data_IF_080111664166
#
_entry.id   IF_080111664166
#
_cell.length_a   1.000
_cell.length_b   1.000
_cell.length_c   1.000
_cell.angle_alpha   90.00
_cell.angle_beta   90.00
_cell.angle_gamma   90.00
#
_symmetry.space_group_name_H-M   'P 1'
#
loop_
_entity.id
_entity.type
_entity.pdbx_description
1 polymer ?
#
# COMPACT_ATOMS: atom_id res chain seq x y z
N UNK A 1 -12.03 42.81 -27.34
CA UNK A 1 -11.93 42.23 -26.06
C UNK A 1 -13.35 41.99 -24.76
N UNK A 2 -14.65 41.96 -25.81
CA UNK A 2 -15.32 42.42 -25.04
C UNK A 2 -16.08 40.65 -25.27
N UNK A 3 -15.68 40.07 -26.01
CA UNK A 3 -16.12 39.00 -26.20
C UNK A 3 -16.04 37.26 -25.17
N UNK A 4 -15.22 37.82 -24.14
CA UNK A 4 -14.63 36.93 -23.27
C UNK A 4 -15.28 36.87 -21.96
N UNK A 5 -15.85 38.33 -21.57
CA UNK A 5 -16.69 37.94 -20.58
C UNK A 5 -18.19 37.10 -20.20
N UNK A 6 -18.42 37.02 -20.89
CA UNK A 6 -19.62 36.18 -21.19
C UNK A 6 -19.52 35.13 -21.28
N UNK A 7 -18.60 34.28 -21.59
CA UNK A 7 -18.29 32.52 -21.74
C UNK A 7 -17.53 32.20 -20.03
N UNK A 8 -17.32 33.33 -19.49
CA UNK A 8 -17.14 33.22 -18.15
C UNK A 8 -17.69 33.28 -17.33
N UNK A 9 -18.91 34.21 -17.31
CA UNK A 9 -19.81 33.81 -16.40
C UNK A 9 -21.06 33.06 -16.60
N UNK A 10 -20.92 32.38 -17.75
CA UNK A 10 -21.79 31.21 -17.96
C UNK A 10 -21.65 30.51 -17.58
N UNK A 11 -20.39 29.64 -17.58
CA UNK A 11 -19.06 28.49 -16.73
C UNK A 11 -19.19 28.64 -14.77
N UNK A 12 -19.01 29.93 -14.67
CA UNK A 12 -19.38 30.37 -13.15
C UNK A 12 -20.81 30.37 -12.73
N UNK A 13 -21.90 30.14 -13.27
CA UNK A 13 -22.96 29.59 -13.17
C UNK A 13 -23.72 28.65 -13.05
N UNK A 14 -23.23 27.81 -13.82
CA UNK A 14 -23.76 26.01 -14.32
C UNK A 14 -22.56 25.48 -13.26
N UNK A 15 -21.38 25.80 -13.15
CA UNK A 15 -20.66 25.29 -11.46
C UNK A 15 -21.20 25.95 -10.06
N UNK A 16 -21.63 26.56 -10.20
CA UNK A 16 -22.38 27.27 -8.76
C UNK A 16 -23.83 26.23 -8.95
N UNK A 17 -24.79 25.65 -10.26
CA UNK A 17 -25.82 25.29 -10.32
C UNK A 17 -25.55 23.62 -10.30
N UNK A 18 -24.15 23.04 -9.97
CA UNK A 18 -23.87 21.86 -10.06
C UNK A 18 -23.81 21.94 -8.47
N UNK A 19 -23.23 22.24 -8.22
CA UNK A 19 -22.49 22.37 -6.10
C UNK A 19 -23.76 22.52 -5.48
N UNK A 20 -25.27 23.39 -6.13
CA UNK A 20 -26.43 23.57 -5.25
C UNK A 20 -27.16 21.71 -5.49
N UNK A 21 -27.01 21.64 -6.74
CA UNK A 21 -27.66 20.05 -6.79
C UNK A 21 -26.85 18.93 -6.31
N UNK A 22 -25.52 18.97 -5.95
CA UNK A 22 -24.34 17.76 -5.38
C UNK A 22 -24.97 18.26 -3.69
N UNK A 23 -25.12 19.33 -3.20
CA UNK A 23 -25.17 19.62 -1.89
C UNK A 23 -27.03 19.22 -1.32
N UNK A 24 -27.69 19.44 -2.41
CA UNK A 24 -28.93 19.09 -1.86
C UNK A 24 -29.11 17.46 -1.80
N UNK A 25 -28.51 16.75 -3.42
CA UNK A 25 -28.05 15.11 -2.91
C UNK A 25 -27.61 14.89 -1.99
N UNK A 26 -26.67 15.18 -1.35
CA UNK A 26 -25.94 15.26 -0.37
C UNK A 26 -26.90 15.17 1.21
N UNK A 27 -27.13 16.00 1.29
CA UNK A 27 -28.90 16.49 1.93
C UNK A 27 -29.80 15.20 2.08
N UNK A 28 -30.13 14.76 1.18
CA UNK A 28 -31.01 13.74 1.08
C UNK A 28 -30.60 12.58 1.80
N UNK A 29 -28.90 12.26 0.93
CA UNK A 29 -28.38 11.40 0.89
C UNK A 29 -28.40 10.61 2.77
N UNK A 30 -27.73 12.05 3.58
CA UNK A 30 -27.44 12.15 5.09
C UNK A 30 -28.92 12.02 5.76
N UNK A 31 -30.00 12.05 4.92
CA UNK A 31 -31.37 12.06 5.95
C UNK A 31 -31.38 9.93 5.79
N UNK A 32 -30.92 9.53 4.73
CA UNK A 32 -31.18 7.98 4.76
C UNK A 32 -30.26 7.08 6.12
N UNK A 33 -29.26 7.91 6.23
CA UNK A 33 -28.52 7.50 7.16
C UNK A 33 -29.17 6.86 8.86
N UNK A 34 -28.61 5.74 9.28
CA UNK A 34 -29.09 5.62 10.58
C UNK A 34 -28.68 6.42 11.85
N UNK A 35 -29.41 6.98 12.45
CA UNK A 35 -29.17 8.30 13.47
C UNK A 35 -28.00 8.06 14.12
N UNK A 36 -27.71 7.00 14.60
CA UNK A 36 -25.74 7.19 15.27
C UNK A 36 -25.00 7.29 13.91
N UNK A 37 -24.94 7.21 12.90
CA UNK A 37 -23.84 7.34 11.66
C UNK A 37 -24.34 9.24 11.46
N UNK A 38 -25.32 9.40 11.45
CA UNK A 38 -25.61 11.06 11.23
C UNK A 38 -24.96 11.84 12.52
N UNK A 39 -25.05 11.50 13.97
CA UNK A 39 -24.93 11.91 15.31
C UNK A 39 -23.34 11.91 15.20
N UNK A 40 -22.53 10.66 14.74
CA UNK A 40 -21.32 10.52 14.42
C UNK A 40 -20.17 11.38 13.40
N UNK A 41 -20.91 11.70 12.29
CA UNK A 41 -20.71 12.90 11.21
C UNK A 41 -20.95 13.83 11.42
N UNK A 42 -21.82 14.11 12.00
CA UNK A 42 -21.86 15.66 12.68
C UNK A 42 -20.83 15.77 14.00
N UNK A 43 -20.75 14.98 14.85
CA UNK A 43 -19.04 15.50 15.58
C UNK A 43 -18.01 15.51 14.68
N UNK A 44 -17.85 14.66 13.91
CA UNK A 44 -16.55 14.78 13.22
C UNK A 44 -16.41 16.25 12.24
N UNK A 45 -17.57 16.69 11.73
CA UNK A 45 -17.37 17.43 11.15
C UNK A 45 -17.73 18.81 12.10
N UNK A 46 -18.08 18.94 13.35
CA UNK A 46 -17.69 19.89 14.25
C UNK A 46 -16.02 20.28 14.95
N UNK A 47 -15.35 18.60 15.27
CA UNK A 47 -14.22 18.59 15.26
C UNK A 47 -12.97 19.06 14.61
N UNK A 48 -13.51 18.57 13.44
CA UNK A 48 -12.24 19.06 11.96
C UNK A 48 -12.73 20.13 11.40
N UNK A 49 -13.12 21.11 12.08
CA UNK A 49 -13.04 22.74 11.96
C UNK A 49 -11.32 22.98 12.17
N UNK A 50 -10.92 22.69 13.30
CA UNK A 50 -9.56 22.80 13.43
C UNK A 50 -8.96 22.34 12.89
N UNK A 51 -7.42 22.96 12.28
CA UNK A 51 -6.43 22.47 11.47
C UNK A 51 -5.97 22.07 12.37
N UNK A 52 -5.42 22.36 13.79
CA UNK A 52 -4.89 21.70 14.37
C UNK A 52 -5.41 20.47 15.10
N UNK A 53 -6.30 20.24 15.56
CA UNK A 53 -6.92 19.11 15.69
C UNK A 53 -7.04 18.05 14.50
N UNK A 54 -6.73 18.40 13.20
CA UNK A 54 -6.96 17.39 11.73
C UNK A 54 -5.40 16.75 11.91
N UNK A 55 -4.30 17.60 12.63
CA UNK A 55 -3.21 17.50 12.48
C UNK A 55 -2.97 16.54 13.46
N UNK A 56 -3.06 17.07 14.90
CA UNK A 56 -2.68 15.83 15.89
C UNK A 56 -3.64 14.39 15.92
N UNK A 57 -4.67 14.39 14.90
CA UNK A 57 -4.93 12.97 14.68
C UNK A 57 -4.62 12.46 13.46
N UNK A 58 -4.05 13.15 12.59
CA UNK A 58 -3.43 12.56 11.29
C UNK A 58 -1.81 12.05 11.69
N UNK A 59 -1.50 12.84 13.36
CA UNK A 59 -0.05 12.19 13.52
C UNK A 59 -0.33 10.92 14.78
N UNK A 60 -1.23 11.07 15.32
CA UNK A 60 -1.64 9.70 16.42
C UNK A 60 -1.72 8.42 15.19
N UNK A 61 -3.13 8.71 13.88
CA UNK A 61 -3.00 8.10 13.23
C UNK A 61 -1.74 7.13 12.80
N UNK A 62 -1.20 8.12 12.33
CA UNK A 62 0.23 7.88 11.60
C UNK A 62 1.14 6.68 12.44
N UNK A 63 1.27 7.56 13.75
CA UNK A 63 2.02 6.45 14.54
C UNK A 63 1.29 5.29 14.76
N UNK A 64 0.09 5.07 15.00
CA UNK A 64 -0.59 3.71 15.03
C UNK A 64 -0.69 3.10 13.56
N UNK A 65 -0.71 3.90 12.42
CA UNK A 65 0.01 2.99 11.13
C UNK A 65 0.68 2.77 10.87
N UNK A 66 2.18 2.68 12.03
CA UNK A 66 3.39 2.42 12.07
C UNK A 66 3.43 1.24 12.82
N UNK A 67 2.91 1.06 14.36
CA UNK A 67 2.79 0.87 15.56
C UNK A 67 2.34 -0.50 15.57
N UNK A 68 1.07 -0.05 15.14
CA UNK A 68 0.07 -1.78 14.67
C UNK A 68 0.23 -2.82 13.86
N UNK A 69 0.63 -2.46 12.67
CA UNK A 69 1.31 -3.44 11.46
C UNK A 69 2.58 -3.86 12.20
N UNK A 70 3.43 -2.77 12.85
CA UNK A 70 4.67 -3.66 13.24
C UNK A 70 4.69 -4.44 14.34
N UNK A 71 3.67 -4.51 15.14
CA UNK A 71 3.14 -5.41 16.62
C UNK A 71 2.57 -6.93 15.75
N UNK A 72 1.63 -6.63 14.93
CA UNK A 72 1.15 -7.96 14.07
C UNK A 72 2.22 -8.62 13.15
N UNK A 73 3.44 -8.10 12.73
CA UNK A 73 4.21 -8.90 12.14
C UNK A 73 5.50 -8.61 12.90
N UNK A 74 5.66 -8.87 14.21
CA UNK A 74 6.91 -9.03 15.18
C UNK A 74 7.54 -10.18 14.16
N UNK A 75 7.82 -11.35 13.67
CA UNK A 75 8.50 -11.91 13.12
C UNK A 75 8.94 -11.57 11.76
N UNK A 76 8.42 -10.24 10.93
CA UNK A 76 9.35 -9.75 10.01
C UNK A 76 10.20 -9.15 10.24
N UNK A 77 10.51 -8.37 11.57
CA UNK A 77 11.39 -7.62 11.95
C UNK A 77 12.76 -8.35 12.77
N UNK A 78 12.36 -9.61 13.02
CA UNK A 78 13.77 -10.29 13.42
C UNK A 78 13.96 -11.38 12.47
N UNK A 79 15.68 -11.29 12.29
CA UNK A 79 15.73 -11.63 11.11
C UNK A 79 15.68 -13.62 11.48
N UNK A 80 16.40 -13.61 12.59
CA UNK A 80 16.88 -15.21 13.29
C UNK A 80 15.93 -16.18 13.21
N UNK A 81 14.37 -16.27 13.05
CA UNK A 81 13.50 -16.83 12.94
C UNK A 81 12.58 -17.08 11.71
N UNK A 82 13.28 -16.22 10.48
CA UNK A 82 12.46 -16.64 8.94
C UNK A 82 13.43 -17.76 8.44
N UNK A 83 12.82 -18.26 7.74
CA UNK A 83 12.15 -19.50 6.83
C UNK A 83 13.11 -18.67 5.61
N UNK A 84 12.05 -17.70 5.29
CA UNK A 84 12.21 -16.61 4.13
C UNK A 84 13.45 -15.44 4.51
N UNK A 85 14.34 -15.64 3.91
CA UNK A 85 15.64 -15.02 4.25
C UNK A 85 15.48 -13.77 3.52
N UNK A 86 16.39 -12.44 4.43
CA UNK A 86 16.38 -11.21 4.00
C UNK A 86 16.70 -11.10 2.97
N UNK A 87 16.49 -10.01 1.85
CA UNK A 87 16.60 -9.61 0.53
C UNK A 87 17.82 -7.98 1.17
N UNK A 88 19.27 -8.35 1.73
CA UNK A 88 19.67 -6.66 1.81
C UNK A 88 20.27 -5.66 0.58
N UNK A 89 19.75 -4.72 0.66
CA UNK A 89 20.49 -3.64 -0.14
C UNK A 89 21.73 -3.34 -0.25
N UNK A 90 22.31 -3.54 1.07
CA UNK A 90 23.32 -3.34 1.89
C UNK A 90 23.79 -4.27 2.63
N UNK A 91 24.72 -5.37 1.83
CA UNK A 91 25.04 -6.82 2.35
C UNK A 91 25.68 -6.61 4.01
N UNK A 92 26.38 -6.01 4.09
CA UNK A 92 27.00 -5.28 5.57
C UNK A 92 26.32 -4.58 6.65
N UNK A 93 24.73 -4.72 5.93
CA UNK A 93 23.69 -4.52 7.21
C UNK A 93 22.56 -5.21 7.20
N UNK A 94 23.10 -6.81 6.64
CA UNK A 94 22.15 -7.96 7.29
C UNK A 94 22.67 -8.68 8.21
N UNK A 95 23.84 -8.70 8.42
CA UNK A 95 24.66 -9.15 9.82
C UNK A 95 24.85 -8.21 10.70
N UNK A 96 23.75 -7.22 11.45
CA UNK A 96 23.39 -6.40 12.56
C UNK A 96 23.45 -7.60 13.58
N UNK A 97 23.82 -7.57 14.84
CA UNK A 97 23.46 -8.11 15.81
C UNK A 97 21.93 -8.15 16.64
N UNK A 98 21.96 -9.28 16.67
CA UNK A 98 19.93 -9.27 16.97
C UNK A 98 19.98 -8.14 18.36
N UNK A 99 19.95 -8.03 19.00
CA UNK A 99 19.85 -7.14 19.99
C UNK A 99 20.08 -5.55 19.62
N UNK A 100 20.47 -5.32 18.67
CA UNK A 100 21.03 -3.91 17.31
C UNK A 100 18.84 -3.60 17.02
N UNK A 101 18.65 -4.45 16.01
CA UNK A 101 17.39 -5.04 15.63
C UNK A 101 16.50 -4.79 16.54
N UNK A 102 16.86 -5.27 17.71
CA UNK A 102 15.99 -5.77 18.99
C UNK A 102 15.41 -4.22 19.83
N UNK A 103 16.45 -3.57 19.33
CA UNK A 103 16.21 -1.95 20.20
C UNK A 103 16.28 -0.69 18.88
N UNK A 104 16.02 -1.28 17.63
CA UNK A 104 15.46 -0.40 16.70
C UNK A 104 14.21 -0.93 16.98
N UNK A 105 13.56 -1.80 16.57
CA UNK A 105 12.16 -2.21 16.33
C UNK A 105 11.29 -1.64 17.61
N UNK A 106 11.93 -2.08 19.30
CA UNK A 106 11.14 -1.70 20.29
C UNK A 106 11.47 0.53 20.60
N UNK A 107 12.57 1.20 20.00
CA UNK A 107 12.76 2.25 19.83
C UNK A 107 11.52 3.04 18.83
N UNK A 108 11.66 1.95 17.92
CA UNK A 108 10.41 2.65 17.07
C UNK A 108 9.23 2.71 17.45
N UNK A 109 8.49 1.67 18.28
CA UNK A 109 7.17 1.36 19.17
C UNK A 109 7.78 2.38 20.06
N UNK A 110 8.00 2.59 20.86
CA UNK A 110 8.22 3.66 21.81
C UNK A 110 7.96 4.93 21.56
N UNK A 111 8.26 5.31 20.50
CA UNK A 111 8.49 6.97 19.67
C UNK A 111 7.68 6.70 19.27
N UNK A 112 6.17 6.16 18.45
CA UNK A 112 5.78 5.86 17.90
C UNK A 112 4.33 5.82 19.05
N UNK A 113 4.39 4.70 20.30
CA UNK A 113 3.59 5.27 21.54
C UNK A 113 3.78 6.54 22.11
N UNK A 114 5.28 7.49 21.95
CA UNK A 114 5.30 8.92 22.84
C UNK A 114 4.46 9.64 22.17
N UNK A 115 4.27 9.37 20.82
CA UNK A 115 4.14 10.55 19.55
C UNK A 115 2.80 9.58 19.39
N UNK A 116 1.52 9.12 19.90
CA UNK A 116 0.43 8.32 20.02
C UNK A 116 0.04 9.75 21.05
N UNK A 117 0.15 9.33 22.62
CA UNK A 117 -0.64 9.86 23.71
C UNK A 117 -0.14 11.52 23.50
N UNK A 118 1.45 11.85 22.79
CA UNK A 118 1.40 13.13 23.02
C UNK A 118 1.95 13.77 21.78
N UNK A 119 0.99 14.14 20.90
CA UNK A 119 1.08 14.40 19.64
C UNK A 119 1.90 16.28 19.60
N UNK A 120 2.18 16.87 20.53
CA UNK A 120 3.20 17.69 20.80
C UNK A 120 4.67 17.35 20.17
N UNK A 121 5.20 16.32 20.34
CA UNK A 121 6.51 15.58 20.37
C UNK A 121 6.76 14.87 19.41
N UNK A 122 5.78 15.67 18.20
CA UNK A 122 5.70 15.07 16.68
C UNK A 122 7.24 15.28 15.97
N UNK A 123 7.85 16.18 16.54
CA UNK A 123 9.24 15.96 15.86
C UNK A 123 10.12 14.74 16.21
N UNK A 124 9.59 14.49 17.13
CA UNK A 124 10.53 12.44 17.41
C UNK A 124 10.32 11.73 16.37
N UNK A 125 9.62 12.31 15.47
CA UNK A 125 9.43 11.43 13.83
C UNK A 125 10.46 11.52 13.10
N UNK A 126 11.19 12.52 13.31
CA UNK A 126 12.63 12.83 12.60
C UNK A 126 13.53 11.90 12.93
N UNK A 127 13.15 11.04 14.18
CA UNK A 127 14.37 10.33 14.48
C UNK A 127 14.30 8.57 13.74
N UNK A 128 12.69 8.55 13.56
CA UNK A 128 12.06 7.54 12.77
C UNK A 128 13.09 7.58 11.19
N UNK A 129 12.76 8.54 10.77
CA UNK A 129 13.38 8.04 9.40
C UNK A 129 15.21 7.20 9.45
N UNK A 130 16.18 7.80 10.23
CA UNK A 130 17.55 6.76 9.69
C UNK A 130 16.75 5.92 10.19
N UNK A 131 16.39 5.19 11.53
CA UNK A 131 15.97 3.74 11.44
C UNK A 131 14.87 3.42 10.17
N UNK A 132 14.12 3.46 9.78
CA UNK A 132 13.39 3.01 8.62
C UNK A 132 14.54 3.14 7.31
N UNK A 133 14.85 3.78 7.04
CA UNK A 133 16.61 3.77 6.46
C UNK A 133 17.32 2.64 6.48
N UNK A 134 17.71 2.19 8.15
CA UNK A 134 18.29 0.76 8.35
C UNK A 134 17.58 -0.31 7.63
N UNK A 135 16.61 -0.37 8.28
CA UNK A 135 15.55 -1.90 8.39
C UNK A 135 15.30 -1.67 6.68
N UNK A 136 14.89 -0.77 5.71
CA UNK A 136 14.57 -1.18 4.07
C UNK A 136 16.57 -1.50 3.85
N UNK A 137 17.48 -0.88 3.93
CA UNK A 137 18.61 -1.69 3.90
C UNK A 137 19.31 -2.74 4.14
N UNK A 138 18.71 -3.48 5.00
CA UNK A 138 19.56 -4.85 5.85
C UNK A 138 18.21 -5.52 4.66
N UNK A 139 17.09 -5.13 4.91
CA UNK A 139 16.15 -6.23 3.98
C UNK A 139 14.86 -5.30 3.06
N UNK A 140 15.13 -4.52 2.30
CA UNK A 140 14.09 -4.11 1.33
C UNK A 140 12.55 -4.60 0.91
N UNK A 141 12.58 -5.95 1.57
CA UNK A 141 11.04 -6.58 1.99
C UNK A 141 10.56 -5.86 3.01
N UNK A 142 11.49 -5.09 4.24
CA UNK A 142 10.80 -4.10 4.94
C UNK A 142 9.85 -3.08 4.32
N UNK A 143 10.25 -2.64 3.27
CA UNK A 143 10.09 -0.94 2.47
C UNK A 143 8.23 -0.99 1.79
N UNK A 144 7.55 -1.56 2.95
CA UNK A 144 6.36 -1.20 2.54
C UNK A 144 5.63 -0.13 2.48
N UNK A 145 4.11 0.43 1.10
CA UNK A 145 4.36 1.90 1.40
C UNK A 145 3.22 2.20 2.48
N UNK A 146 2.37 1.15 3.47
CA UNK A 146 1.93 1.68 4.53
C UNK A 146 2.95 2.54 5.54
N UNK A 147 4.23 1.94 5.68
CA UNK A 147 5.06 2.34 6.08
C UNK A 147 5.80 3.79 6.11
N UNK A 148 5.65 3.48 4.70
CA UNK A 148 6.48 4.95 4.24
C UNK A 148 5.69 5.50 4.29
N UNK A 149 4.31 5.80 4.03
CA UNK A 149 2.86 6.93 4.58
C UNK A 149 3.04 6.99 5.32
N UNK A 150 3.03 6.26 6.48
CA UNK A 150 2.89 6.85 7.61
C UNK A 150 3.94 7.30 8.31
N UNK A 151 4.95 7.08 7.85
CA UNK A 151 6.59 7.71 8.06
C UNK A 151 6.51 9.09 7.56
N UNK A 152 6.32 9.36 6.17
CA UNK A 152 6.21 10.36 5.42
C UNK A 152 5.34 11.36 5.73
N UNK A 153 4.31 11.07 6.64
CA UNK A 153 2.83 11.53 7.17
C UNK A 153 3.54 12.13 8.77
N UNK A 154 4.25 11.57 9.35
CA UNK A 154 4.62 12.19 10.25
C UNK A 154 6.05 12.83 9.83
N UNK A 155 6.90 12.80 9.26
CA UNK A 155 7.53 13.83 9.31
C UNK A 155 6.84 15.31 8.26
N UNK A 156 6.44 15.16 7.43
CA UNK A 156 5.66 16.21 7.11
C UNK A 156 4.41 16.78 8.49
N UNK A 157 4.37 15.86 9.18
CA UNK A 157 3.31 16.38 10.29
C UNK A 157 4.23 16.90 11.49
N UNK A 158 5.53 16.81 11.27
CA UNK A 158 6.76 17.23 12.36
C UNK A 158 7.51 18.49 11.78
N UNK A 159 7.19 18.64 10.21
CA UNK A 159 7.92 20.62 9.73
C UNK A 159 6.92 21.29 9.73
N UNK A 160 5.66 20.64 9.66
CA UNK A 160 4.52 21.48 9.98
C UNK A 160 3.91 22.29 11.34
N UNK A 161 4.30 24.10 10.76
CA UNK A 161 4.20 24.92 12.58
C UNK A 161 3.57 24.37 13.26
N UNK A 162 3.15 25.15 14.76
CA UNK A 162 2.83 25.00 15.74
C UNK A 162 1.37 25.99 15.49
N UNK A 163 1.56 27.17 14.55
CA UNK A 163 0.18 27.99 14.60
C UNK A 163 0.32 27.30 12.73
N UNK A 164 -1.38 26.13 12.98
CA UNK A 164 -1.72 24.97 11.57
C UNK A 164 -2.55 26.18 11.19
N UNK A 165 -2.68 26.36 9.81
CA UNK A 165 -3.82 26.67 8.81
C UNK A 165 -4.07 25.72 8.05
N UNK A 166 -5.12 25.71 7.14
CA UNK A 166 -5.59 24.40 6.54
C UNK A 166 -4.54 24.55 5.22
N UNK A 167 -4.04 25.20 4.71
CA UNK A 167 -3.15 24.66 3.48
C UNK A 167 -1.66 24.00 4.37
N UNK A 168 -1.36 23.97 5.49
CA UNK A 168 -0.19 23.75 5.75
C UNK A 168 -0.50 21.74 5.98
N UNK A 169 -2.01 21.35 5.70
CA UNK A 169 -2.25 20.11 5.44
C UNK A 169 -2.30 19.67 3.73
N UNK A 170 -1.49 20.34 3.11
CA UNK A 170 -1.79 20.04 1.91
C UNK A 170 -0.72 18.97 1.28
N UNK A 171 0.35 18.70 2.25
CA UNK A 171 1.00 17.91 1.55
C UNK A 171 0.76 16.51 2.04
N UNK A 172 0.44 16.24 3.39
CA UNK A 172 -0.67 15.21 3.70
C UNK A 172 -2.15 15.12 2.89
N UNK A 173 -2.24 15.67 1.95
CA UNK A 173 -3.49 15.75 1.40
C UNK A 173 -3.10 14.82 0.03
N UNK A 174 -1.74 15.48 -0.72
CA UNK A 174 -1.20 14.91 -1.86
C UNK A 174 -0.52 13.62 -1.46
N UNK A 175 -0.20 13.31 -0.30
CA UNK A 175 0.17 11.81 0.02
C UNK A 175 -0.74 10.78 -0.24
N UNK A 176 -1.73 11.06 0.41
CA UNK A 176 -3.16 10.32 0.09
C UNK A 176 -3.85 10.51 -1.06
N UNK A 177 -3.86 11.24 -1.78
CA UNK A 177 -4.32 11.56 -3.53
C UNK A 177 -3.57 10.52 -4.00
N UNK A 178 -2.06 10.63 -4.09
CA UNK A 178 -0.96 10.16 -5.00
C UNK A 178 -1.08 8.55 -5.00
N UNK A 179 -1.03 7.95 -3.55
CA UNK A 179 -1.85 6.73 -3.47
C UNK A 179 -3.33 6.28 -4.16
N UNK A 180 -3.95 6.49 -4.01
CA UNK A 180 -4.85 5.96 -4.13
C UNK A 180 -4.80 5.96 -5.79
N UNK A 181 -4.68 7.28 -6.48
CA UNK A 181 -4.64 7.47 -7.94
C UNK A 181 -3.96 5.97 -8.12
N UNK A 182 -2.23 5.92 -8.01
CA UNK A 182 -1.26 4.90 -8.50
C UNK A 182 -1.72 3.92 -8.37
N UNK A 183 -2.34 3.11 -6.83
CA UNK A 183 -2.89 2.21 -6.86
C UNK A 183 -4.15 1.60 -7.62
N UNK A 184 -5.03 2.82 -7.45
CA UNK A 184 -5.78 2.11 -8.67
C UNK A 184 -5.50 2.13 -10.26
N UNK A 185 -4.63 2.86 -10.66
CA UNK A 185 -4.02 3.40 -11.98
C UNK A 185 -3.20 1.80 -12.17
N UNK A 186 -2.31 1.41 -11.36
CA UNK A 186 -1.44 0.12 -11.10
C UNK A 186 -2.50 -0.86 -11.34
N UNK A 187 -3.21 -1.16 -10.60
CA UNK A 187 -4.57 -2.14 -11.07
C UNK A 187 -5.32 -2.49 -13.04
N UNK A 188 -4.83 -1.13 -13.62
CA UNK A 188 -5.24 -1.26 -14.72
C UNK A 188 -3.91 -2.34 -15.66
N UNK A 189 -4.21 -3.22 -15.14
CA UNK A 189 -3.63 -4.27 -15.82
C UNK A 189 -4.22 -6.10 -16.03
N UNK A 190 -4.08 -6.71 -17.57
CA UNK A 190 -4.35 -7.75 -17.57
C UNK A 190 -4.73 -8.97 -16.37
N UNK A 191 -3.51 -8.63 -15.60
CA UNK A 191 -2.87 -10.12 -14.43
C UNK A 191 -3.95 -9.54 -13.46
N UNK A 192 -4.41 -8.23 -12.86
CA UNK A 192 -4.90 -8.11 -11.89
C UNK A 192 -6.61 -8.25 -12.47
N UNK A 193 -6.81 -8.24 -13.13
CA UNK A 193 -8.36 -8.80 -13.86
C UNK A 193 -8.86 -10.51 -13.80
N UNK A 194 -7.58 -10.97 -14.90
CA UNK A 194 -7.73 -12.23 -14.70
C UNK A 194 -6.99 -13.25 -13.49
N UNK A 195 -5.70 -12.83 -12.88
CA UNK A 195 -5.69 -13.35 -11.30
C UNK A 195 -6.39 -12.98 -10.23
N UNK A 196 -5.61 -11.31 -10.13
CA UNK A 196 -5.99 -10.39 -8.74
C UNK A 196 -6.85 -10.74 -8.10
N UNK A 197 -8.17 -9.80 -8.79
CA UNK A 197 -9.50 -9.73 -8.57
C UNK A 197 -10.56 -11.02 -8.54
N UNK A 198 -10.35 -11.98 -9.26
CA UNK A 198 -10.67 -13.05 -8.67
C UNK A 198 -10.02 -13.98 -7.61
N UNK A 199 -9.08 -13.78 -7.22
CA UNK A 199 -8.45 -14.51 -6.07
C UNK A 199 -9.06 -13.69 -4.99
N UNK A 200 -9.07 -12.49 -5.04
CA UNK A 200 -9.64 -11.21 -3.97
C UNK A 200 -10.97 -11.51 -3.70
N UNK A 201 -11.76 -11.73 -4.51
CA UNK A 201 -13.10 -11.81 -4.57
C UNK A 201 -14.23 -13.69 -4.27
N UNK A 202 -12.64 -14.44 -4.07
CA UNK A 202 -12.99 -16.32 -4.36
C UNK A 202 -13.83 -16.84 -3.38
N UNK A 203 -13.71 -16.21 -2.05
CA UNK A 203 -14.51 -16.50 -0.88
C UNK A 203 -15.97 -16.07 -0.77
N UNK A 204 -16.25 -15.03 -1.64
CA UNK A 204 -17.92 -14.42 -2.12
C UNK A 204 -18.89 -14.97 -3.21
N UNK A 205 -17.70 -14.73 -4.40
CA UNK A 205 -18.46 -15.09 -5.90
C UNK A 205 -17.91 -15.93 -6.44
N UNK A 206 -18.66 -16.91 -7.33
CA UNK A 206 -17.68 -17.56 -8.33
C UNK A 206 -16.85 -16.41 -9.49
N UNK A 207 -16.21 -16.80 -9.71
CA UNK A 207 -15.62 -15.93 -11.53
C UNK A 207 -16.41 -16.32 -12.40
N UNK A 208 -17.25 -15.10 -13.10
CA UNK A 208 -18.22 -15.44 -13.90
C UNK A 208 -18.08 -14.20 -15.42
N UNK A 209 -18.18 -13.92 -15.82
CA UNK A 209 -18.08 -12.65 -16.90
C UNK A 209 -18.44 -11.59 -16.21
N UNK A 210 -19.82 -11.61 -15.13
CA UNK A 210 -19.92 -10.13 -14.75
C UNK A 210 -18.80 -9.71 -13.57
N UNK A 211 -18.11 -10.69 -12.99
CA UNK A 211 -17.17 -10.73 -12.33
C UNK A 211 -15.84 -10.01 -12.75
N UNK A 212 -15.26 -10.11 -13.97
CA UNK A 212 -14.93 -10.03 -14.97
C UNK A 212 -15.30 -8.32 -15.04
N UNK A 213 -15.93 -8.10 -15.41
CA UNK A 213 -16.60 -6.44 -16.26
C UNK A 213 -16.65 -5.29 -14.52
N UNK A 214 -16.89 -6.04 -13.43
CA UNK A 214 -16.62 -5.80 -12.07
C UNK A 214 -15.15 -5.34 -11.74
N UNK A 215 -14.43 -6.48 -11.79
CA UNK A 215 -12.83 -6.08 -11.83
C UNK A 215 -11.94 -5.39 -12.61
N UNK A 216 -12.63 -5.21 -14.10
CA UNK A 216 -12.09 -4.38 -14.96
C UNK A 216 -12.40 -2.81 -14.16
N UNK A 217 -13.62 -2.77 -13.74
CA UNK A 217 -13.98 -1.13 -13.00
C UNK A 217 -13.55 -1.07 -12.16
N UNK A 218 -12.96 -1.66 -10.90
CA UNK A 218 -12.35 -1.48 -9.60
C UNK A 218 -10.90 -0.39 -9.87
N UNK A 219 -10.14 -0.61 -10.70
CA UNK A 219 -8.66 0.05 -11.19
C UNK A 219 -9.62 1.79 -11.22
N UNK A 220 -10.13 1.82 -11.86
CA UNK A 220 -11.19 2.88 -12.35
C UNK A 220 -11.94 3.82 -10.66
N UNK A 221 -12.57 2.81 -10.24
CA UNK A 221 -12.83 3.44 -9.18
C UNK A 221 -11.98 3.97 -7.94
N UNK A 222 -11.21 3.01 -7.95
CA UNK A 222 -9.91 3.20 -7.01
C UNK A 222 -9.06 5.01 -7.20
N UNK A 223 -9.07 4.73 -8.46
CA UNK A 223 -8.15 5.82 -9.30
C UNK A 223 -8.87 7.19 -8.93
N UNK A 224 -10.70 6.87 -9.32
CA UNK A 224 -11.17 7.87 -9.14
C UNK A 224 -11.82 8.56 -7.67
N UNK A 225 -10.96 7.57 -6.68
CA UNK A 225 -10.72 8.48 -5.49
C UNK A 225 -9.82 8.98 -4.85
N UNK A 226 -8.70 9.06 -5.92
CA UNK A 226 -7.62 10.03 -5.82
C UNK A 226 -7.94 11.57 -6.42
N UNK A 227 -8.62 11.48 -7.73
CA UNK A 227 -9.38 12.49 -8.38
C UNK A 227 -10.55 13.38 -7.81
N UNK A 228 -11.54 12.61 -7.35
CA UNK A 228 -12.60 13.14 -6.47
C UNK A 228 -11.90 14.09 -5.22
N UNK A 229 -10.67 13.63 -4.59
CA UNK A 229 -10.51 14.19 -3.13
C UNK A 229 -9.71 15.50 -3.96
N UNK A 230 -9.25 15.76 -5.25
CA UNK A 230 -8.45 16.83 -5.36
C UNK A 230 -10.11 18.30 -4.98
N UNK A 231 -10.88 17.79 -6.17
CA UNK A 231 -12.05 18.71 -6.10
C UNK A 231 -13.15 18.65 -4.66
N UNK A 232 -13.12 19.87 -4.13
CA UNK A 232 -14.20 20.30 -3.57
C UNK A 232 -15.50 19.72 -3.65
N UNK A 233 -15.91 19.79 -4.69
CA UNK A 233 -17.49 19.28 -4.73
C UNK A 233 -17.71 18.02 -4.92
N UNK A 234 -16.73 17.02 -5.14
CA UNK A 234 -17.00 15.57 -4.98
C UNK A 234 -16.16 14.50 -4.52
N UNK A 235 -15.32 15.75 -3.00
CA UNK A 235 -14.64 14.97 -1.92
C UNK A 235 -15.68 13.82 -1.42
N UNK A 236 -16.68 14.17 -0.98
CA UNK A 236 -17.53 13.45 -0.47
C UNK A 236 -18.24 12.22 -1.29
N UNK A 237 -17.92 12.13 -2.90
CA UNK A 237 -18.10 11.02 -3.31
C UNK A 237 -16.64 9.60 -3.01
N UNK A 238 -15.72 10.55 -3.21
CA UNK A 238 -14.05 10.01 -2.85
C UNK A 238 -14.45 9.57 -1.41
N UNK A 239 -14.67 9.92 -0.60
CA UNK A 239 -14.53 9.74 0.64
C UNK A 239 -15.70 8.54 0.30
N UNK A 240 -17.11 8.06 0.23
CA UNK A 240 -17.72 7.36 -0.10
C UNK A 240 -17.17 5.84 -0.74
N UNK A 241 -16.75 6.15 -1.69
CA UNK A 241 -15.50 5.50 -2.72
C UNK A 241 -14.84 4.68 -1.98
N UNK A 242 -13.55 5.57 -0.93
CA UNK A 242 -12.45 4.93 -0.35
C UNK A 242 -13.06 4.16 0.89
N UNK A 243 -14.22 4.34 1.33
CA UNK A 243 -15.15 3.19 2.79
C UNK A 243 -15.60 2.41 1.87
N UNK A 244 -16.21 2.63 1.04
CA UNK A 244 -16.80 1.08 0.23
C UNK A 244 -16.03 0.02 -0.01
N UNK A 245 -14.67 0.88 -0.24
CA UNK A 245 -13.41 -0.43 -1.15
C UNK A 245 -13.19 -0.63 0.41
N UNK A 246 -12.66 0.05 1.66
CA UNK A 246 -12.35 -0.31 2.87
C UNK A 246 -13.10 -1.58 3.30
N UNK A 247 -14.21 -1.46 3.15
CA UNK A 247 -15.52 -2.46 3.59
C UNK A 247 -15.39 -3.54 2.53
N UNK A 248 -14.85 -3.85 1.75
CA UNK A 248 -14.52 -4.84 0.71
C UNK A 248 -13.39 -5.33 0.70
N UNK A 249 -12.45 -4.35 1.12
CA UNK A 249 -10.88 -5.10 1.44
C UNK A 249 -11.11 -6.11 2.55
N UNK A 250 -11.67 -5.57 3.40
CA UNK A 250 -11.87 -6.09 5.16
C UNK A 250 -13.13 -7.15 5.20
N UNK A 251 -13.90 -7.41 4.11
CA UNK A 251 -14.66 -8.41 4.25
C UNK A 251 -13.82 -9.51 3.36
N UNK A 252 -12.91 -9.29 2.25
CA UNK A 252 -11.85 -10.00 1.25
C UNK A 252 -11.47 -10.72 1.94
N UNK A 253 -9.89 -9.90 2.94
CA UNK A 253 -9.04 -10.39 3.09
C UNK A 253 -9.02 -10.52 4.83
N UNK A 254 -10.29 -9.95 5.44
CA UNK A 254 -10.74 -10.64 6.96
C UNK A 254 -10.80 -12.00 7.26
N UNK A 255 -10.72 -12.00 7.96
CA UNK A 255 -11.21 -13.57 9.45
C UNK A 255 -12.40 -13.86 8.45
N UNK A 256 -13.62 -13.39 7.96
CA UNK A 256 -14.73 -13.64 7.19
C UNK A 256 -14.51 -13.95 5.33
N UNK A 257 -13.26 -13.44 5.15
CA UNK A 257 -12.72 -13.98 3.35
C UNK A 257 -11.48 -14.67 3.83
N UNK A 258 -10.35 -14.42 3.05
CA UNK A 258 -9.31 -15.30 2.50
C UNK A 258 -8.70 -15.52 4.06
N UNK A 259 -8.77 -14.84 5.64
CA UNK A 259 -7.73 -14.61 6.83
C UNK A 259 -6.58 -14.38 6.30
N UNK A 260 -6.12 -14.11 5.32
CA UNK A 260 -4.70 -13.80 5.17
C UNK A 260 -3.97 -12.51 5.31
N UNK A 261 -2.64 -12.19 5.31
CA UNK A 261 -2.35 -10.78 5.32
C UNK A 261 -3.23 -9.77 6.49
N UNK A 262 -2.82 -9.83 7.45
CA UNK A 262 -3.24 -9.31 8.91
C UNK A 262 -3.00 -7.90 8.92
N UNK A 263 -1.87 -7.69 8.46
CA UNK A 263 -1.46 -6.24 8.61
C UNK A 263 -2.00 -4.98 7.69
N UNK A 264 -3.10 -6.48 6.48
CA UNK A 264 -3.62 -5.25 5.67
C UNK A 264 -5.09 -4.57 5.97
N UNK A 265 -5.60 -4.92 7.69
CA UNK A 265 -6.08 -4.61 8.32
C UNK A 265 -6.28 -2.81 8.80
N UNK A 266 -4.98 -2.41 9.48
CA UNK A 266 -4.56 -1.32 10.32
C UNK A 266 -4.42 -0.66 9.23
N UNK A 267 -3.39 -1.09 7.99
CA UNK A 267 -3.17 -0.05 7.08
C UNK A 267 -4.16 0.57 5.92
N UNK A 268 -5.43 -0.32 6.03
CA UNK A 268 -6.22 0.11 5.23
C UNK A 268 -7.48 1.52 6.26
N UNK A 269 -7.72 0.99 7.35
CA UNK A 269 -8.39 1.50 8.28
C UNK A 269 -7.27 2.88 8.44
N UNK A 270 -6.02 3.04 9.06
CA UNK A 270 -5.59 3.83 8.74
C UNK A 270 -5.44 4.84 7.26
N UNK A 271 -5.70 4.54 6.17
CA UNK A 271 -5.93 5.11 4.80
C UNK A 271 -7.22 5.83 4.60
N UNK A 272 -7.98 4.93 4.92
CA UNK A 272 -9.69 5.62 4.96
C UNK A 272 -10.03 6.93 6.20
N UNK A 273 -9.33 6.45 7.28
CA UNK A 273 -9.32 7.60 8.20
C UNK A 273 -8.53 9.08 7.85
N UNK A 274 -7.23 8.86 7.00
CA UNK A 274 -7.10 10.11 6.56
C UNK A 274 -8.02 10.42 5.52
N UNK A 275 -8.41 9.61 4.63
CA UNK A 275 -9.68 10.19 3.64
C UNK A 275 -11.03 11.38 4.27
N UNK A 276 -11.00 10.68 5.32
CA UNK A 276 -12.22 11.05 6.55
C UNK A 276 -11.68 12.73 7.22
N UNK A 277 -10.95 12.46 7.60
CA UNK A 277 -10.30 13.45 8.17
C UNK A 277 -9.68 15.09 7.56
N UNK A 278 -8.87 14.34 6.66
CA UNK A 278 -7.85 15.64 5.58
C UNK A 278 -8.82 16.11 4.84
N UNK A 279 -9.85 15.61 4.46
CA UNK A 279 -10.79 15.93 3.35
C UNK A 279 -12.10 16.55 3.63
N UNK A 280 -12.71 16.15 4.86
CA UNK A 280 -13.81 16.65 5.33
C UNK A 280 -14.70 17.91 5.48
N UNK A 281 -13.58 18.84 5.50
CA UNK A 281 -13.87 20.27 5.24
C UNK A 281 -13.97 20.80 3.63
N UNK A 282 -15.17 21.40 3.78
CA UNK A 282 -14.93 22.62 2.74
C UNK A 282 -13.53 23.54 2.22
N UNK A 283 -13.26 23.17 1.60
CA UNK A 283 -11.73 24.10 1.11
C UNK A 283 -11.56 23.95 -0.14
N UNK A 284 -10.61 25.12 -0.56
CA UNK A 284 -10.40 25.23 -1.53
C UNK A 284 -9.68 24.55 -2.74
N UNK A 285 -10.04 24.29 -3.87
CA UNK A 285 -9.27 23.32 -4.81
C UNK A 285 -8.14 22.87 -4.67
N UNK A 286 -7.51 21.60 -4.95
CA UNK A 286 -6.01 21.20 -4.28
C UNK A 286 -5.26 21.69 -5.65
N UNK A 287 -5.87 21.98 -7.08
CA UNK A 287 -5.04 22.18 -8.06
C UNK A 287 -5.18 23.48 -8.39
N UNK A 288 -5.01 24.52 -7.40
CA UNK A 288 -4.88 26.18 -7.12
C UNK A 288 -3.59 25.92 -7.25
N UNK A 289 -2.64 26.26 -8.32
CA UNK A 289 -0.72 26.03 -8.26
C UNK A 289 -0.60 26.96 -7.36
N UNK A 290 -1.41 27.97 -6.49
CA UNK A 290 -0.17 29.23 -5.29
C UNK A 290 -0.40 27.82 -4.12
N UNK A 291 -1.31 26.77 -4.02
CA UNK A 291 -0.64 25.83 -3.08
C UNK A 291 0.27 24.94 -3.05
N UNK A 292 0.55 24.30 -4.40
CA UNK A 292 1.59 23.66 -4.39
C UNK A 292 2.83 24.43 -4.46
N UNK A 293 3.04 25.61 -4.90
CA UNK A 293 3.91 26.31 -4.70
C UNK A 293 5.01 26.52 -3.31
N UNK A 294 4.29 25.84 -2.08
CA UNK A 294 4.99 25.76 -0.98
C UNK A 294 5.92 24.29 -0.90
N UNK A 295 7.47 24.55 -0.65
CA UNK A 295 8.43 23.91 -0.80
C UNK A 295 7.93 22.28 0.27
N UNK A 296 7.43 21.75 1.03
CA UNK A 296 6.29 20.82 1.56
C UNK A 296 5.56 20.21 0.96
N UNK A 297 4.48 21.25 0.17
CA UNK A 297 3.61 20.27 -0.70
C UNK A 297 3.75 20.15 -1.64
N UNK A 298 4.83 20.84 -2.43
CA UNK A 298 5.75 20.48 -3.89
C UNK A 298 6.05 19.27 -3.78
N UNK A 299 6.78 19.19 -2.72
CA UNK A 299 7.54 18.24 -2.75
C UNK A 299 6.82 16.60 -2.47
N UNK A 300 5.87 16.73 -1.67
CA UNK A 300 4.48 15.79 -1.80
C UNK A 300 3.95 15.39 -3.13
N UNK A 301 3.67 16.38 -3.39
CA UNK A 301 2.92 16.15 -5.03
C UNK A 301 4.30 15.93 -6.12
N UNK A 302 5.43 16.03 -5.99
CA UNK A 302 6.33 15.39 -6.40
C UNK A 302 6.73 13.98 -6.44
N UNK A 303 6.81 13.26 -5.32
CA UNK A 303 7.12 12.29 -4.30
C UNK A 303 5.98 11.27 -5.04
N UNK A 304 4.63 11.54 -4.05
CA UNK A 304 3.51 10.81 -4.43
C UNK A 304 2.96 11.14 -5.51
N UNK A 305 2.79 11.71 -6.48
CA UNK A 305 1.64 12.34 -7.29
C UNK A 305 2.63 12.28 -8.85
N UNK A 306 3.97 12.32 -9.14
CA UNK A 306 4.58 12.38 -10.07
C UNK A 306 5.67 11.42 -10.26
N UNK A 307 6.87 11.34 -9.08
CA UNK A 307 7.50 10.33 -8.85
C UNK A 307 6.98 8.60 -9.34
N UNK A 308 5.65 8.11 -8.52
CA UNK A 308 5.37 6.75 -9.16
C UNK A 308 5.03 6.60 -10.16
N UNK A 309 5.10 7.68 -11.46
CA UNK A 309 4.91 7.15 -12.85
C UNK A 309 6.33 6.56 -13.38
N UNK A 310 7.09 6.96 -12.44
CA UNK A 310 8.37 6.27 -13.47
C UNK A 310 8.10 4.74 -12.87
N UNK A 311 7.52 4.17 -11.89
CA UNK A 311 7.13 2.69 -12.05
C UNK A 311 6.81 2.26 -13.30
N UNK A 312 6.09 2.85 -14.30
CA UNK A 312 5.93 2.80 -15.71
C UNK A 312 6.54 1.71 -16.32
N UNK A 313 8.13 2.25 -16.49
CA UNK A 313 9.41 2.12 -16.97
C UNK A 313 9.95 1.19 -16.23
N UNK A 314 9.40 0.76 -14.71
CA UNK A 314 10.25 -0.24 -13.86
C UNK A 314 11.49 0.64 -13.60
N UNK A 315 11.73 1.64 -13.80
CA UNK A 315 12.45 2.47 -12.97
C UNK A 315 12.67 2.79 -11.26
N UNK A 316 10.94 2.28 -10.57
CA UNK A 316 11.04 2.62 -9.58
C UNK A 316 9.86 0.97 -9.15
N UNK A 317 10.54 0.29 -7.94
CA UNK A 317 10.00 -1.00 -7.80
C UNK A 317 8.31 -1.03 -7.15
N UNK A 318 8.42 -1.98 -5.94
CA UNK A 318 6.61 -2.00 -6.30
C UNK A 318 5.95 -0.94 -5.25
N UNK A 319 6.72 -0.96 -4.13
CA UNK A 319 6.18 0.12 -3.00
C UNK A 319 6.15 1.79 -3.22
N UNK A 320 7.38 2.10 -3.79
CA UNK A 320 7.26 3.82 -4.08
C UNK A 320 6.78 3.94 -4.83
N UNK A 321 6.10 2.98 -6.25
CA UNK A 321 5.21 3.36 -7.06
C UNK A 321 3.44 2.91 -6.94
N UNK A 322 3.56 2.41 -5.21
CA UNK A 322 2.04 2.07 -4.79
C UNK A 322 1.49 0.76 -5.98
N UNK A 323 2.19 -0.26 -6.77
CA UNK A 323 2.21 -1.48 -7.28
C UNK A 323 1.66 -2.36 -5.98
N UNK A 324 1.28 -2.00 -5.07
CA UNK A 324 1.58 -3.59 -4.30
C UNK A 324 -0.34 -3.88 -4.55
N UNK A 325 -0.84 -5.43 -4.72
CA UNK A 325 -2.16 -5.64 -4.62
C UNK A 325 -2.57 -5.30 -6.44
N UNK A 326 -1.49 -4.69 -7.09
CA UNK A 326 -1.84 -4.45 -8.78
C UNK A 326 -1.83 -6.25 -9.25
N UNK A 327 -1.64 -7.42 -8.55
CA UNK A 327 -0.74 -8.57 -9.58
C UNK A 327 -0.26 -8.36 -10.48
N UNK A 328 0.47 -7.12 -10.59
CA UNK A 328 1.86 -6.26 -10.91
C UNK A 328 3.26 -6.43 -10.41
N UNK A 329 2.91 -7.54 -9.29
CA UNK A 329 3.94 -8.57 -9.69
C UNK A 329 4.53 -9.35 -10.46
N UNK A 330 5.28 -9.02 -11.47
CA UNK A 330 6.02 -8.90 -12.42
C UNK A 330 6.42 -10.27 -12.32
N UNK A 331 6.55 -11.19 -11.53
CA UNK A 331 7.05 -12.40 -10.73
C UNK A 331 5.83 -13.00 -10.37
N UNK A 332 5.20 -14.33 -10.67
CA UNK A 332 4.70 -15.26 -10.54
C UNK A 332 5.58 -16.53 -10.08
N UNK A 333 6.17 -15.86 -9.00
CA UNK A 333 6.95 -16.68 -8.21
C UNK A 333 7.06 -17.92 -7.60
N UNK A 334 7.15 -19.26 -7.98
CA UNK A 334 6.91 -20.25 -7.35
C UNK A 334 8.11 -21.54 -7.48
N UNK A 335 8.49 -22.25 -6.20
CA UNK A 335 9.31 -23.06 -5.67
C UNK A 335 8.97 -24.22 -5.78
N UNK A 336 9.53 -24.94 -7.07
CA UNK A 336 9.35 -26.46 -6.89
C UNK A 336 10.05 -26.93 -5.65
N UNK A 337 9.49 -27.68 -4.93
CA UNK A 337 10.05 -28.22 -4.47
C UNK A 337 11.21 -29.32 -5.15
N UNK A 338 10.62 -30.06 -6.06
CA UNK A 338 11.31 -31.54 -6.38
C UNK A 338 10.19 -32.76 -5.27
N UNK A 339 11.06 -33.94 -5.14
CA UNK A 339 10.39 -34.68 -4.56
C UNK A 339 9.81 -34.40 -3.19
N UNK A 340 8.90 -35.18 -2.66
CA UNK A 340 8.01 -34.99 -1.43
C UNK A 340 8.46 -34.72 -0.50
N UNK A 341 9.93 -35.67 -0.46
CA UNK A 341 10.71 -35.52 0.48
C UNK A 341 11.40 -34.32 1.18
N UNK A 342 11.59 -33.57 0.23
CA UNK A 342 11.48 -31.84 0.58
C UNK A 342 10.67 -30.87 1.10
N UNK A 343 9.57 -31.79 1.49
CA UNK A 343 8.47 -30.86 2.21
C UNK A 343 8.47 -31.23 3.77
N UNK A 344 8.83 -32.32 4.46
CA UNK A 344 9.07 -32.66 5.52
C UNK A 344 9.22 -31.65 6.74
N UNK A 345 10.01 -30.40 6.23
CA UNK A 345 10.39 -29.76 7.54
C UNK A 345 9.22 -28.19 7.42
N UNK A 346 8.48 -28.20 6.15
CA UNK A 346 7.72 -27.29 6.08
C UNK A 346 6.58 -27.49 6.96
N UNK A 347 5.94 -26.30 7.97
CA UNK A 347 5.30 -25.79 8.71
C UNK A 347 3.08 -26.78 8.07
N UNK A 348 2.72 -27.07 8.87
CA UNK A 348 1.33 -27.79 8.24
C UNK A 348 0.94 -27.20 7.36
N UNK A 349 0.46 -25.64 6.83
CA UNK A 349 -0.32 -25.20 6.40
C UNK A 349 0.44 -24.90 5.45
N UNK A 350 2.00 -24.72 4.90
CA UNK A 350 2.74 -24.35 3.66
C UNK A 350 3.13 -25.34 3.54
N UNK A 351 2.80 -26.67 3.99
CA UNK A 351 3.26 -28.14 3.79
C UNK A 351 1.66 -28.26 3.13
N UNK A 352 0.06 -28.40 3.73
CA UNK A 352 -1.36 -28.26 2.74
C UNK A 352 -0.76 -28.18 1.13
N UNK A 353 -0.51 -26.77 1.07
CA UNK A 353 -0.80 -25.57 0.00
C UNK A 353 0.69 -26.18 -1.01
N UNK A 354 1.95 -26.76 -0.40
CA UNK A 354 2.95 -27.38 -1.38
C UNK A 354 2.97 -28.30 -1.78
N UNK A 355 1.98 -29.92 -0.94
CA UNK A 355 1.85 -30.98 -1.45
C UNK A 355 0.45 -31.06 -2.43
N UNK A 356 -0.48 -30.19 -2.52
CA UNK A 356 -1.33 -30.05 -3.71
C UNK A 356 -0.65 -29.96 -5.03
N UNK A 357 0.14 -29.30 -5.28
CA UNK A 357 0.97 -28.44 -6.73
C UNK A 357 2.00 -28.70 -6.49
N UNK A 358 2.99 -29.63 -5.90
CA UNK A 358 4.44 -29.62 -5.51
C UNK A 358 5.08 -28.43 -5.61
N UNK A 359 4.51 -27.30 -5.00
CA UNK A 359 5.04 -25.94 -5.71
C UNK A 359 4.07 -25.04 -4.73
N UNK A 360 5.00 -24.15 -4.27
CA UNK A 360 4.44 -22.97 -3.25
C UNK A 360 4.79 -21.46 -4.15
N UNK A 361 3.83 -21.00 -4.55
CA UNK A 361 3.80 -19.24 -4.54
C UNK A 361 4.69 -18.54 -3.74
N UNK A 362 5.22 -17.56 -4.53
CA UNK A 362 5.94 -16.32 -3.32
C UNK A 362 4.94 -15.73 -2.33
N UNK A 363 3.48 -15.46 -2.89
CA UNK A 363 2.26 -14.85 -2.19
C UNK A 363 2.26 -15.98 -0.85
N UNK A 364 1.67 -16.97 -0.93
CA UNK A 364 1.62 -18.28 -0.01
C UNK A 364 2.78 -18.18 1.39
N UNK A 365 4.00 -18.28 0.77
CA UNK A 365 5.09 -18.16 1.82
C UNK A 365 5.33 -16.53 2.68
N UNK A 366 4.94 -15.79 2.12
CA UNK A 366 5.36 -14.27 2.69
C UNK A 366 3.99 -14.00 3.47
N UNK A 367 2.59 -14.48 2.98
CA UNK A 367 1.15 -14.43 3.63
C UNK A 367 1.94 -15.20 4.94
N UNK A 368 1.37 -16.74 4.95
CA UNK A 368 2.12 -17.23 5.83
C UNK A 368 3.21 -17.30 6.61
N UNK A 369 4.28 -16.93 6.36
CA UNK A 369 5.51 -17.02 7.46
C UNK A 369 5.80 -15.32 7.61
N UNK A 370 5.27 -14.08 6.97
CA UNK A 370 5.67 -13.30 7.33
C UNK A 370 4.02 -11.90 7.98
N UNK A 371 3.08 -12.67 7.27
CA UNK A 371 2.13 -12.01 7.52
C UNK A 371 2.36 -10.78 6.77
N UNK A 372 3.01 -10.46 5.74
CA UNK A 372 2.79 -9.42 4.69
C UNK A 372 2.46 -10.17 3.20
N UNK A 373 1.90 -9.04 2.11
CA UNK A 373 1.94 -9.09 0.86
C UNK A 373 3.70 -8.96 0.28
N UNK A 374 3.65 -10.39 -0.42
CA UNK A 374 5.37 -10.12 -0.97
C UNK A 374 5.76 -8.58 -1.66
N UNK A 375 6.89 -8.54 -1.37
CA UNK A 375 7.63 -6.80 -1.63
C UNK A 375 8.81 -6.71 -1.98
N UNK A 376 9.41 -6.28 -3.16
CA UNK A 376 10.48 -6.43 -3.45
C UNK A 376 10.21 -4.12 -3.67
N UNK A 377 11.50 -3.44 -2.82
CA UNK A 377 11.71 -2.15 -3.19
C UNK A 377 12.26 -1.95 -4.00
N UNK A 378 13.17 -2.61 -5.27
CA UNK A 378 14.31 -2.30 -5.77
C UNK A 378 13.48 -3.28 -6.94
N UNK A 379 13.60 -2.85 -7.97
CA UNK A 379 13.11 -3.61 -9.30
C UNK A 379 14.05 -5.08 -9.23
N UNK A 380 13.52 -6.24 -9.76
CA UNK A 380 14.23 -7.40 -10.56
C UNK A 380 14.16 -8.38 -9.23
N UNK A 381 14.29 -9.87 -9.81
CA UNK A 381 14.53 -11.00 -9.54
C UNK A 381 15.25 -11.40 -7.99
N UNK A 382 16.21 -10.25 -7.93
CA UNK A 382 18.07 -10.96 -6.71
C UNK A 382 16.93 -10.91 -5.52
N UNK A 383 15.76 -10.36 -5.38
CA UNK A 383 15.35 -10.19 -3.83
C UNK A 383 14.38 -11.50 -3.65
N UNK A 384 13.80 -11.70 -4.33
CA UNK A 384 13.45 -13.10 -4.95
C UNK A 384 13.43 -14.06 -4.25
N UNK A 385 14.83 -14.22 -5.29
CA UNK A 385 15.94 -15.36 -4.94
C UNK A 385 16.72 -15.34 -3.91
N UNK A 386 17.05 -14.05 -3.73
CA UNK A 386 17.73 -14.43 -2.04
C UNK A 386 16.73 -14.95 -0.78
N UNK A 387 15.27 -14.26 -1.05
CA UNK A 387 14.37 -14.61 0.17
C UNK A 387 14.28 -16.69 0.30
N UNK A 388 13.91 -17.15 -1.35
CA UNK A 388 14.03 -18.47 -1.14
C UNK A 388 15.04 -19.39 -0.66
N UNK A 389 16.20 -18.44 -0.87
CA UNK A 389 17.57 -19.46 -0.80
C UNK A 389 17.46 -20.18 0.78
N UNK A 390 16.74 -19.57 1.27
CA UNK A 390 16.31 -19.72 2.85
C UNK A 390 16.15 -21.36 3.40
N UNK A 391 15.00 -21.55 1.94
CA UNK A 391 15.08 -22.76 2.22
C UNK A 391 15.57 -23.82 1.72
N UNK A 392 17.04 -23.93 1.28
CA UNK A 392 18.01 -24.65 0.65
C UNK A 392 18.45 -25.69 1.87
N UNK A 393 19.07 -24.74 2.68
CA UNK A 393 19.16 -25.85 4.35
C UNK A 393 18.29 -27.04 4.52
N UNK A 394 17.38 -26.68 4.11
CA UNK A 394 16.09 -27.35 4.49
C UNK A 394 15.76 -28.68 4.07
N UNK A 395 16.10 -28.62 3.05
CA UNK A 395 16.08 -29.28 1.65
C UNK A 395 17.00 -30.35 1.60
N UNK A 396 16.14 -31.76 1.55
CA UNK A 396 16.93 -33.40 1.59
C UNK A 396 17.28 -33.45 -0.01
N UNK A 397 16.87 -32.60 -0.65
CA UNK A 397 17.55 -32.91 -2.20
C UNK A 397 17.46 -31.43 -2.41
N UNK A 398 18.69 -31.27 -2.33
CA UNK A 398 18.58 -29.43 -2.72
C UNK A 398 18.49 -28.93 -4.21
N UNK A 399 19.49 -30.13 -5.07
CA UNK A 399 20.01 -29.48 -6.46
C UNK A 399 18.61 -30.07 -6.90
N UNK A 400 17.09 -30.64 -6.21
CA UNK A 400 16.25 -31.05 -7.33
C UNK A 400 14.97 -29.46 -7.37
N UNK A 401 15.43 -28.15 -5.96
CA UNK A 401 14.46 -27.48 -6.09
C UNK A 401 15.07 -26.74 -7.33
N UNK A 402 13.65 -25.88 -7.95
CA UNK A 402 13.71 -25.15 -8.66
C UNK A 402 13.02 -23.61 -8.12
N UNK A 403 13.63 -21.96 -8.25
CA UNK A 403 12.66 -20.95 -8.67
C UNK A 403 12.49 -20.88 -10.23
N UNK A 404 11.03 -20.54 -10.20
CA UNK A 404 10.46 -19.99 -11.53
C UNK A 404 10.01 -18.87 -11.07
N UNK A 405 10.23 -17.85 -12.02
CA UNK A 405 10.03 -16.73 -11.84
C UNK A 405 9.26 -16.06 -13.21
N UNK A 406 8.11 -15.76 -13.26
CA UNK A 406 7.23 -15.74 -14.23
C UNK A 406 7.09 -14.05 -14.53
N UNK A 407 7.45 -13.36 -15.57
CA UNK A 407 7.44 -11.79 -15.75
C UNK A 407 6.47 -11.36 -17.10
N UNK A 408 5.48 -10.60 -16.94
CA UNK A 408 5.29 -9.82 -17.85
C UNK A 408 6.39 -8.69 -18.65
N UNK A 409 6.23 -8.78 -19.87
CA UNK A 409 7.14 -8.08 -20.76
C UNK A 409 7.47 -6.51 -20.56
N UNK A 410 5.81 -5.89 -20.56
CA UNK A 410 5.67 -4.78 -19.65
C UNK A 410 4.34 -5.03 -19.47
N UNK A 411 4.05 -3.84 -18.27
CA UNK A 411 2.42 -3.19 -17.58
C UNK A 411 1.43 -3.40 -18.35
N UNK A 412 1.47 -3.45 -19.83
CA UNK A 412 0.25 -3.61 -20.45
C UNK A 412 0.37 -5.28 -21.45
N UNK A 413 1.34 -5.97 -20.92
CA UNK A 413 1.55 -6.85 -21.89
C UNK A 413 0.96 -8.45 -21.43
N UNK A 414 0.55 -9.02 -22.41
CA UNK A 414 -0.09 -10.49 -22.24
C UNK A 414 1.27 -11.36 -22.81
N UNK A 415 2.23 -11.14 -22.81
CA UNK A 415 3.36 -11.72 -22.97
C UNK A 415 4.67 -11.86 -22.05
N UNK A 416 4.74 -13.17 -21.94
CA UNK A 416 5.48 -13.54 -20.68
C UNK A 416 6.84 -14.26 -20.56
N UNK A 417 7.66 -13.73 -19.85
CA UNK A 417 8.93 -14.40 -19.79
C UNK A 417 9.17 -15.28 -18.31
N UNK A 418 9.37 -16.27 -18.70
CA UNK A 418 9.54 -17.31 -17.49
C UNK A 418 11.11 -17.65 -17.38
N UNK A 419 11.52 -17.37 -16.23
CA UNK A 419 12.96 -17.52 -15.47
C UNK A 419 13.10 -18.78 -14.27
N UNK A 420 13.86 -19.67 -14.62
CA UNK A 420 14.05 -20.66 -14.05
C UNK A 420 15.14 -20.69 -13.37
N UNK A 421 15.72 -20.74 -12.04
CA UNK A 421 16.73 -20.81 -11.34
C UNK A 421 17.13 -22.17 -10.60
N UNK A 422 18.15 -22.76 -10.58
CA UNK A 422 18.70 -23.26 -9.39
C UNK A 422 19.04 -22.36 -8.51
N UNK A 423 18.71 -22.02 -7.21
CA UNK A 423 18.83 -21.55 -6.46
C UNK A 423 20.03 -21.92 -5.29
N UNK A 424 19.37 -23.30 -5.00
CA UNK A 424 20.69 -23.56 -4.03
C UNK A 424 21.87 -24.29 -4.43
N UNK A 425 22.84 -23.98 -5.24
CA UNK A 425 24.04 -23.64 -5.45
C UNK A 425 24.87 -22.96 -4.83
N UNK A 426 25.81 -23.05 -5.08
CA UNK A 426 27.31 -21.94 -4.29
C UNK A 426 26.48 -20.67 -4.87
N UNK A 427 26.51 -20.67 -6.10
CA UNK A 427 25.73 -19.05 -6.73
C UNK A 427 24.29 -19.88 -7.45
N UNK A 428 23.40 -18.94 -7.13
CA UNK A 428 22.41 -18.73 -8.45
C UNK A 428 22.38 -18.97 -9.84
N UNK A 429 22.14 -20.01 -10.15
CA UNK A 429 22.30 -20.22 -11.82
C UNK A 429 21.58 -20.03 -12.58
N UNK A 430 20.74 -18.89 -13.39
CA UNK A 430 19.77 -18.98 -14.50
C UNK A 430 19.54 -20.42 -15.72
N UNK A 431 18.71 -21.48 -15.77
CA UNK A 431 18.57 -22.48 -15.95
C UNK A 431 17.83 -22.81 -17.31
N UNK A 432 16.63 -21.67 -17.67
CA UNK A 432 15.91 -21.37 -18.46
C UNK A 432 15.81 -19.89 -18.24
N UNK A 433 15.84 -19.30 -19.66
CA UNK A 433 15.06 -17.99 -20.27
C UNK A 433 14.14 -17.86 -21.33
N UNK A 434 12.67 -18.07 -21.20
CA UNK A 434 11.84 -17.51 -22.80
C UNK A 434 10.59 -17.57 -21.97
N UNK A 435 9.64 -18.03 -22.93
CA UNK A 435 7.88 -18.07 -23.00
C UNK A 435 7.90 -19.11 -21.85
N UNK A 436 6.73 -18.90 -20.91
CA UNK A 436 6.56 -19.71 -19.99
C UNK A 436 5.94 -20.97 -20.74
N UNK A 437 6.12 -22.25 -19.92
CA UNK A 437 5.99 -23.66 -20.34
C UNK A 437 4.99 -24.02 -19.75
#
# INVERSE_FOLDING_TARGET
>A
MAYGKTAASSRAGEAAAFTKRLDTLRARLRRLLPGFIRRLLSHLERDTRDPWKILRLTIRLSALGIAAPMLLTYDFWFQDSRLYQPSPIVPALSSLPHAVNAAMYFFTIACCTVIFLFPSLRRLGFLLLPVFCIFVLQDQTRGHFYYELSLFNLLAGAAIPRKVEDRHLDPLRYMTIGIYFWAGFYKLNAFFVLFGFPWFVSTWFPFTQVAQVVGFLVPFLEAAVGVFLLFPATRWIGQALAFSMLVVVLLSLGPFGLNQAMVVWPANVYLDCLTLFLFSRRQKTLADTKRVKRPLAALAALVFCAVPALGMVDLLGVHPSFKLYCSCGYEASVFEFGPRENLGFLHNALAETAVKDDMIGYGDVTYSLLNVPPCNFLPGEKPIIAGFRGFCPHLSKPHQARLRVVRGVHFWSTDFTENAYDICGKEPRLLYSGPPR
#
